data_IF_149455012648
#
_entry.id   IF_149455012648
#
_cell.length_a   1.000
_cell.length_b   1.000
_cell.length_c   1.000
_cell.angle_alpha   90.00
_cell.angle_beta   90.00
_cell.angle_gamma   90.00
#
_symmetry.space_group_name_H-M   'P 1'
#
loop_
_entity.id
_entity.type
_entity.pdbx_description
1 polymer ?
#
# COMPACT_ATOMS: atom_id res chain seq x y z
N UNK A 1 -5.07 40.77 -33.50
CA UNK A 1 -4.56 39.53 -33.75
C UNK A 1 -3.94 38.58 -32.65
N UNK A 2 -4.25 39.25 -31.15
CA UNK A 2 -3.91 38.87 -30.11
C UNK A 2 -5.23 38.59 -28.70
N UNK A 3 -6.05 39.13 -29.37
CA UNK A 3 -7.25 39.11 -27.68
C UNK A 3 -8.27 38.60 -28.08
N UNK A 4 -8.42 37.95 -29.14
CA UNK A 4 -9.32 37.03 -29.56
C UNK A 4 -9.62 34.91 -29.48
N UNK A 5 -8.66 34.97 -28.79
CA UNK A 5 -8.37 33.36 -28.11
C UNK A 5 -8.57 33.41 -26.61
N UNK A 6 -8.75 34.13 -26.15
CA UNK A 6 -9.18 33.99 -24.57
C UNK A 6 -11.09 34.08 -24.61
N UNK A 7 -11.54 34.04 -25.27
CA UNK A 7 -13.06 33.75 -25.40
C UNK A 7 -13.62 32.50 -26.12
N UNK A 8 -12.83 31.37 -25.85
CA UNK A 8 -13.33 29.75 -26.18
C UNK A 8 -12.68 29.19 -24.70
N UNK A 9 -13.33 29.25 -23.33
CA UNK A 9 -13.14 28.15 -22.63
C UNK A 9 -13.36 28.32 -21.29
N UNK A 10 -14.95 29.13 -21.26
CA UNK A 10 -15.61 29.66 -20.60
C UNK A 10 -17.36 29.45 -20.61
N UNK A 11 -17.46 28.10 -21.65
CA UNK A 11 -19.00 27.89 -21.77
C UNK A 11 -19.36 26.42 -21.14
N UNK A 12 -18.53 26.09 -20.32
CA UNK A 12 -18.89 24.74 -20.00
C UNK A 12 -18.47 24.21 -18.66
N UNK A 13 -18.60 24.80 -17.76
CA UNK A 13 -18.84 24.16 -16.06
C UNK A 13 -19.92 25.30 -15.48
N UNK A 14 -20.93 24.56 -15.09
CA UNK A 14 -21.66 24.39 -14.26
C UNK A 14 -21.54 25.31 -13.13
N UNK A 15 -21.91 26.87 -13.21
CA UNK A 15 -22.41 27.18 -11.88
C UNK A 15 -24.18 27.82 -12.28
N UNK A 16 -24.66 26.61 -11.99
CA UNK A 16 -26.10 27.19 -12.14
C UNK A 16 -26.72 26.59 -10.52
N UNK A 17 -25.71 26.22 -9.63
CA UNK A 17 -27.02 26.41 -7.79
C UNK A 17 -26.31 27.52 -7.20
N UNK A 18 -25.28 28.39 -7.60
CA UNK A 18 -25.22 29.58 -6.67
C UNK A 18 -25.68 30.93 -7.37
N UNK A 19 -26.52 31.00 -8.63
CA UNK A 19 -27.62 32.39 -8.86
C UNK A 19 -28.51 31.80 -8.53
N UNK A 20 -29.04 30.88 -7.96
CA UNK A 20 -30.68 30.65 -7.53
C UNK A 20 -30.87 31.53 -5.79
N UNK A 21 -29.72 31.65 -5.18
CA UNK A 21 -29.64 32.45 -3.91
C UNK A 21 -29.48 33.52 -3.80
N UNK A 22 -29.28 34.18 -5.32
CA UNK A 22 -28.92 35.96 -5.88
C UNK A 22 -30.46 36.53 -6.05
N UNK A 23 -31.24 35.44 -6.27
CA UNK A 23 -32.32 35.84 -7.31
C UNK A 23 -33.85 35.90 -6.46
N UNK A 24 -33.67 35.31 -5.53
CA UNK A 24 -34.81 35.30 -4.22
C UNK A 24 -34.64 36.06 -3.49
N UNK A 25 -34.12 37.30 -3.29
CA UNK A 25 -33.65 38.14 -2.60
C UNK A 25 -34.48 39.21 -3.04
N UNK A 26 -34.70 39.68 -3.99
CA UNK A 26 -35.13 40.91 -5.11
C UNK A 26 -36.56 40.46 -5.22
N UNK A 27 -37.76 40.31 -4.05
CA UNK A 27 -39.19 39.81 -4.18
C UNK A 27 -39.62 40.63 -3.26
N UNK A 28 -39.63 41.31 -2.80
CA UNK A 28 -40.33 41.69 -1.34
C UNK A 28 -40.19 42.82 -0.99
N UNK A 29 -40.75 44.34 -1.00
CA UNK A 29 -41.08 45.06 0.14
C UNK A 29 -40.35 46.31 0.25
N UNK A 30 -40.85 47.37 -0.21
CA UNK A 30 -40.64 49.34 0.19
C UNK A 30 -39.70 49.86 0.84
N UNK A 31 -39.36 50.25 0.34
CA UNK A 31 -39.21 51.61 0.98
C UNK A 31 -37.96 52.68 -0.05
N UNK A 32 -37.87 54.08 -0.57
CA UNK A 32 -37.71 55.00 -0.20
C UNK A 32 -36.21 55.63 -0.70
N UNK A 33 -35.69 56.21 -1.22
CA UNK A 33 -35.11 57.25 -1.66
C UNK A 33 -33.83 57.68 -2.36
N UNK A 34 -34.10 58.47 -3.25
CA UNK A 34 -33.16 59.40 -4.07
C UNK A 34 -31.64 59.42 -3.46
N UNK A 35 -30.78 59.70 -5.01
CA UNK A 35 -30.28 60.26 -5.76
C UNK A 35 -29.09 59.89 -6.51
N UNK A 36 -29.14 59.74 -8.12
CA UNK A 36 -28.28 60.59 -9.06
C UNK A 36 -28.49 61.51 -9.34
N UNK A 37 -27.15 62.56 -9.32
CA UNK A 37 -26.75 62.27 -10.92
C UNK A 37 -25.00 62.78 -10.17
N UNK A 38 -23.80 62.56 -10.78
CA UNK A 38 -23.66 62.49 -12.48
C UNK A 38 -22.36 62.33 -13.18
N UNK A 39 -22.21 61.91 -14.19
CA UNK A 39 -20.86 62.10 -14.87
C UNK A 39 -20.89 63.70 -14.95
N UNK A 40 -19.23 63.75 -14.70
CA UNK A 40 -18.76 64.78 -15.62
C UNK A 40 -17.32 64.55 -16.05
N UNK A 41 -17.21 64.84 -17.42
CA UNK A 41 -16.02 64.74 -17.79
C UNK A 41 -15.50 66.40 -17.82
N UNK A 42 -14.03 66.84 -17.39
CA UNK A 42 -13.73 67.79 -17.68
C UNK A 42 -12.20 67.22 -17.93
N UNK A 43 -11.29 68.39 -18.63
CA UNK A 43 -10.14 68.24 -19.55
C UNK A 43 -9.28 68.25 -18.68
N UNK A 44 -7.52 68.03 -18.92
CA UNK A 44 -6.10 68.43 -18.15
C UNK A 44 -5.89 68.48 -17.21
N UNK A 45 -4.33 68.06 -17.10
CA UNK A 45 -3.53 68.06 -16.29
C UNK A 45 -3.44 68.25 -14.88
N UNK A 46 -2.75 67.40 -14.48
CA UNK A 46 -1.88 67.55 -12.97
C UNK A 46 -2.67 67.37 -11.72
N UNK A 47 -2.37 65.76 -11.42
CA UNK A 47 -2.27 66.04 -9.43
C UNK A 47 -1.29 64.93 -9.32
N UNK A 48 -0.33 66.29 -8.71
CA UNK A 48 0.73 65.81 -7.65
C UNK A 48 0.56 65.01 -6.55
N UNK A 49 1.64 64.42 -6.42
CA UNK A 49 1.32 63.48 -5.34
C UNK A 49 0.92 63.49 -3.82
N UNK A 50 0.47 63.00 -3.40
CA UNK A 50 0.51 62.88 -2.10
C UNK A 50 0.97 61.50 -1.29
N UNK A 51 1.66 61.28 0.26
CA UNK A 51 2.96 60.23 0.24
C UNK A 51 2.09 58.95 0.58
N UNK A 52 2.69 58.17 0.67
CA UNK A 52 2.45 56.53 0.79
C UNK A 52 1.73 56.46 2.49
N UNK A 53 0.74 55.57 2.27
CA UNK A 53 -0.38 54.66 2.93
C UNK A 53 0.49 53.55 3.07
N UNK A 54 1.33 53.21 3.86
CA UNK A 54 1.62 51.75 4.11
C UNK A 54 0.33 51.25 3.97
N UNK A 55 0.47 50.03 2.81
CA UNK A 55 -0.40 48.95 2.26
C UNK A 55 -0.43 47.77 3.82
N UNK A 56 -1.30 47.27 3.93
CA UNK A 56 -0.92 45.66 5.35
C UNK A 56 0.20 44.98 4.60
N UNK A 57 0.74 44.55 5.87
CA UNK A 57 2.07 43.43 5.40
C UNK A 57 1.84 42.22 4.37
N UNK A 58 2.67 41.90 3.51
CA UNK A 58 2.46 40.75 2.26
C UNK A 58 2.39 39.65 3.75
N UNK A 59 1.14 38.95 3.52
CA UNK A 59 0.82 37.66 3.89
C UNK A 59 2.24 36.96 3.43
N UNK A 60 2.71 35.74 3.95
CA UNK A 60 3.32 34.41 3.14
C UNK A 60 2.14 33.99 2.42
N UNK A 61 2.45 33.49 0.86
CA UNK A 61 1.70 32.70 0.15
C UNK A 61 1.41 31.93 1.23
N UNK A 62 -0.02 31.75 1.68
CA UNK A 62 -0.43 30.31 2.27
C UNK A 62 -0.47 29.76 1.17
N UNK A 63 0.47 28.10 1.20
CA UNK A 63 0.68 27.23 0.17
C UNK A 63 -0.52 26.99 -0.11
N UNK A 64 -1.13 26.64 -1.28
CA UNK A 64 -2.55 25.94 -1.60
C UNK A 64 -2.16 24.42 -1.35
N UNK A 65 -3.01 23.67 -1.00
CA UNK A 65 -3.00 22.55 -0.72
C UNK A 65 -2.80 22.17 -2.27
N UNK A 66 -1.24 21.68 -2.72
CA UNK A 66 -1.14 20.89 -3.56
C UNK A 66 -1.94 19.75 -4.79
N UNK A 67 -2.48 20.13 -5.39
CA UNK A 67 -2.99 19.05 -6.09
C UNK A 67 -2.72 17.82 -6.78
N UNK A 68 -1.35 17.81 -5.94
CA UNK A 68 -0.67 16.63 -6.45
C UNK A 68 -0.94 15.26 -6.09
N UNK A 69 -1.27 14.86 -7.41
CA UNK A 69 -1.51 13.16 -7.29
C UNK A 69 -0.18 12.11 -6.58
N UNK A 70 -0.84 10.92 -5.29
CA UNK A 70 -0.13 10.02 -4.46
C UNK A 70 1.05 9.50 -5.34
N UNK A 71 0.68 9.39 -6.60
CA UNK A 71 1.72 8.55 -7.46
C UNK A 71 2.68 9.42 -8.20
N UNK A 72 2.60 10.88 -7.37
CA UNK A 72 3.92 12.10 -7.76
C UNK A 72 4.89 11.99 -6.58
N UNK A 73 4.28 11.38 -5.63
CA UNK A 73 5.16 11.40 -4.22
C UNK A 73 6.25 10.19 -4.70
N UNK A 74 7.14 10.95 -3.39
CA UNK A 74 8.39 10.06 -3.27
C UNK A 74 8.19 9.24 -2.01
N UNK A 75 8.72 7.97 -1.53
CA UNK A 75 8.93 6.77 -0.35
C UNK A 75 10.22 7.35 0.14
N UNK A 76 10.67 7.93 1.19
CA UNK A 76 11.60 7.81 1.86
C UNK A 76 11.90 7.01 3.02
N UNK A 77 12.67 5.97 3.45
CA UNK A 77 12.26 5.36 4.57
C UNK A 77 13.94 5.60 5.41
N UNK A 78 14.04 5.39 6.62
CA UNK A 78 14.84 5.78 7.56
C UNK A 78 15.41 4.55 7.61
N UNK A 79 17.02 4.68 8.46
CA UNK A 79 17.62 2.74 8.12
C UNK A 79 16.66 2.14 9.27
N UNK A 80 16.67 0.73 8.80
CA UNK A 80 15.89 -0.26 9.38
C UNK A 80 16.45 -0.56 10.85
N UNK A 81 15.83 -0.68 11.99
CA UNK A 81 16.13 -1.62 13.18
C UNK A 81 15.74 -2.56 13.52
N UNK A 82 16.62 -3.32 13.86
CA UNK A 82 15.86 -4.81 14.46
C UNK A 82 15.28 -4.33 15.56
N UNK A 83 13.82 -5.21 15.42
CA UNK A 83 12.84 -5.43 16.75
C UNK A 83 12.59 -6.42 17.01
N UNK A 84 12.82 -7.69 16.76
CA UNK A 84 12.22 -8.74 17.38
C UNK A 84 13.31 -9.99 16.63
N UNK A 85 13.65 -11.21 17.31
CA UNK A 85 14.07 -11.96 16.92
C UNK A 85 12.99 -13.48 17.03
N UNK A 86 13.45 -14.77 16.08
CA UNK A 86 12.90 -15.78 16.45
C UNK A 86 11.33 -15.14 15.67
N UNK A 87 10.77 -14.79 14.84
CA UNK A 87 9.86 -14.56 13.90
C UNK A 87 10.38 -13.99 12.89
N UNK A 88 9.53 -14.95 11.93
CA UNK A 88 10.03 -15.30 10.51
C UNK A 88 8.45 -14.34 10.00
N UNK A 89 8.35 -13.81 8.47
CA UNK A 89 7.13 -13.55 7.93
C UNK A 89 6.32 -13.05 8.38
N UNK A 90 6.70 -12.02 9.02
CA UNK A 90 5.78 -11.01 9.96
C UNK A 90 5.20 -10.44 9.81
N UNK A 91 3.67 -10.42 8.69
CA UNK A 91 2.76 -9.76 7.97
C UNK A 91 1.38 -9.42 8.94
N UNK A 92 0.96 -7.92 8.68
CA UNK A 92 0.34 -7.33 9.36
C UNK A 92 -0.77 -6.52 8.41
N UNK A 93 -1.66 -6.19 9.40
CA UNK A 93 -2.92 -5.14 8.40
C UNK A 93 -2.28 -4.13 9.16
N UNK A 94 -2.44 -2.83 8.52
CA UNK A 94 -2.15 -1.75 8.61
C UNK A 94 -3.04 -1.09 9.59
N UNK A 95 -2.54 0.02 10.70
CA UNK A 95 -3.59 0.14 11.76
C UNK A 95 -4.44 -1.34 12.43
N UNK A 96 -4.07 -2.25 12.57
CA UNK A 96 -5.27 -3.07 13.01
C UNK A 96 -5.02 -4.23 14.51
N UNK A 97 -3.87 -3.44 14.68
CA UNK A 97 -2.97 -4.89 15.84
C UNK A 97 -2.94 -6.42 14.84
N UNK A 98 -3.12 -6.31 13.70
CA UNK A 98 -3.20 -7.67 13.46
C UNK A 98 -1.74 -8.48 13.04
N UNK A 99 -1.55 -9.68 13.46
CA UNK A 99 -0.19 -10.02 13.58
C UNK A 99 -0.66 -11.70 12.60
N UNK A 100 0.50 -11.79 11.74
CA UNK A 100 0.88 -13.13 11.10
C UNK A 100 1.73 -13.22 10.61
N UNK A 101 2.64 -14.47 12.20
CA UNK A 101 3.68 -15.08 12.42
C UNK A 101 4.12 -16.10 11.67
N UNK A 102 5.30 -16.20 10.87
CA UNK A 102 5.73 -17.35 9.55
C UNK A 102 6.30 -18.37 10.49
N UNK A 103 6.48 -19.28 9.61
CA UNK A 103 6.99 -20.88 9.69
C UNK A 103 8.53 -20.74 10.97
N UNK A 104 7.88 -21.51 11.97
CA UNK A 104 8.94 -21.43 13.01
C UNK A 104 10.40 -22.38 12.13
N UNK A 105 10.39 -23.09 11.25
CA UNK A 105 11.58 -23.49 10.34
C UNK A 105 11.38 -25.01 11.28
N UNK A 106 10.44 -25.37 12.08
CA UNK A 106 11.01 -27.03 13.02
C UNK A 106 9.89 -27.31 13.17
N UNK A 107 9.78 -28.37 13.13
CA UNK A 107 8.78 -30.25 13.15
C UNK A 107 7.95 -29.97 14.16
N UNK A 108 7.04 -29.75 14.40
CA UNK A 108 6.25 -29.68 15.55
C UNK A 108 5.52 -28.29 15.95
N UNK A 109 6.12 -26.91 15.32
CA UNK A 109 6.02 -25.84 15.79
C UNK A 109 5.16 -25.49 14.29
N UNK A 110 3.93 -24.23 14.83
CA UNK A 110 3.08 -23.97 13.83
C UNK A 110 3.07 -22.63 13.73
N UNK A 111 3.25 -22.12 12.60
CA UNK A 111 3.05 -20.71 11.87
C UNK A 111 1.93 -19.74 13.17
N UNK A 112 1.89 -18.57 13.85
CA UNK A 112 1.42 -17.93 14.30
C UNK A 112 0.16 -17.09 13.47
N UNK A 113 -0.93 -16.97 14.46
CA UNK A 113 -1.62 -15.71 14.51
C UNK A 113 -2.09 -15.07 16.17
N UNK A 114 -1.77 -13.83 15.95
CA UNK A 114 -1.61 -13.10 16.80
C UNK A 114 -0.82 -13.74 17.82
N UNK A 115 0.12 -14.03 17.69
CA UNK A 115 1.54 -14.52 18.90
C UNK A 115 0.84 -16.27 19.38
N UNK A 116 -0.56 -16.50 18.92
CA UNK A 116 -1.13 -17.82 19.22
C UNK A 116 -1.11 -18.99 17.84
N UNK A 117 -0.77 -20.17 18.36
CA UNK A 117 -0.95 -21.32 17.22
C UNK A 117 -1.99 -20.86 16.21
N UNK A 118 -1.65 -20.57 14.85
CA UNK A 118 -3.09 -20.48 13.80
C UNK A 118 -3.85 -21.34 13.68
N UNK A 119 -5.42 -20.98 14.20
CA UNK A 119 -6.43 -21.76 14.27
C UNK A 119 -6.62 -22.89 13.08
N UNK A 120 -6.18 -22.48 11.84
CA UNK A 120 -6.89 -23.14 10.81
C UNK A 120 -7.25 -24.98 11.04
N UNK A 121 -8.51 -25.19 10.86
CA UNK A 121 -9.02 -26.56 11.37
C UNK A 121 -7.95 -27.69 9.98
N UNK A 122 -7.44 -28.78 11.06
CA UNK A 122 -7.57 -30.09 10.25
C UNK A 122 -8.17 -30.55 8.90
N UNK A 123 -9.03 -30.22 9.31
CA UNK A 123 -10.06 -30.42 7.73
C UNK A 123 -9.88 -29.66 6.68
N UNK A 124 -9.53 -28.20 6.81
CA UNK A 124 -9.02 -27.55 6.05
C UNK A 124 -7.15 -27.48 5.42
N UNK A 125 -6.62 -28.14 6.53
CA UNK A 125 -4.72 -27.85 6.49
C UNK A 125 -4.52 -29.59 7.26
N UNK A 126 -4.90 -30.25 6.20
CA UNK A 126 -4.20 -31.83 5.61
C UNK A 126 -2.97 -31.86 7.03
N UNK A 127 -2.87 -32.44 8.16
CA UNK A 127 -1.99 -32.84 8.84
C UNK A 127 -0.59 -32.89 8.62
N UNK A 128 0.18 -33.27 7.50
CA UNK A 128 1.36 -32.47 7.12
C UNK A 128 1.54 -31.33 6.08
N UNK A 129 0.89 -30.46 5.81
CA UNK A 129 0.48 -29.12 6.06
C UNK A 129 0.27 -27.90 6.94
N UNK A 130 1.77 -26.78 6.56
CA UNK A 130 1.53 -25.55 7.84
C UNK A 130 1.02 -23.95 6.79
N UNK A 131 -0.05 -23.92 7.25
CA UNK A 131 -0.09 -22.42 6.95
C UNK A 131 0.93 -20.84 7.08
N UNK A 132 1.94 -21.01 5.93
CA UNK A 132 3.07 -19.61 5.77
C UNK A 132 2.01 -19.02 5.55
N UNK A 133 2.15 -17.71 6.36
CA UNK A 133 1.40 -16.47 5.42
C UNK A 133 2.25 -15.99 4.68
N UNK A 134 1.33 -15.13 3.60
CA UNK A 134 1.91 -14.74 2.72
C UNK A 134 1.67 -13.53 1.97
N UNK A 135 0.42 -12.74 2.90
CA UNK A 135 0.17 -11.94 2.81
C UNK A 135 -0.91 -11.34 3.55
N UNK A 136 -2.00 -10.68 3.61
CA UNK A 136 -3.16 -9.61 4.08
C UNK A 136 -3.77 -8.92 3.14
N UNK A 137 -5.19 -8.82 3.52
CA UNK A 137 -5.75 -7.82 3.26
C UNK A 137 -6.49 -6.61 3.81
N UNK A 138 -6.89 -6.10 3.43
CA UNK A 138 -8.30 -5.08 4.24
C UNK A 138 -9.52 -4.72 3.63
N UNK A 139 -10.08 -5.52 3.58
CA UNK A 139 -11.68 -5.76 2.77
C UNK A 139 -12.69 -4.80 2.89
N UNK A 140 -13.70 -4.85 1.86
CA UNK A 140 -14.67 -4.08 2.32
C UNK A 140 -15.32 -3.87 3.42
N UNK A 141 -15.99 -2.71 4.13
CA UNK A 141 -16.54 -2.34 5.79
C UNK A 141 -15.75 -3.19 6.68
N UNK A 142 -13.90 -2.91 6.09
CA UNK A 142 -13.21 -3.23 7.68
C UNK A 142 -12.68 -4.72 7.42
N UNK A 143 -13.62 -5.28 6.93
CA UNK A 143 -13.25 -7.10 7.16
C UNK A 143 -11.87 -7.42 6.83
N UNK A 144 -11.12 -8.18 7.56
CA UNK A 144 -9.14 -8.24 7.71
C UNK A 144 -9.34 -10.04 6.91
N UNK A 145 -8.45 -9.99 5.94
CA UNK A 145 -8.14 -11.53 5.25
C UNK A 145 -6.68 -11.66 5.49
N UNK A 146 -6.48 -12.91 5.54
CA UNK A 146 -5.05 -13.43 5.47
C UNK A 146 -4.70 -14.15 4.43
N UNK A 147 -3.92 -14.40 3.55
CA UNK A 147 -3.56 -15.41 2.81
C UNK A 147 -1.78 -16.04 3.23
N UNK A 148 -1.98 -17.22 2.93
CA UNK A 148 -1.72 -18.79 3.11
C UNK A 148 -1.22 -19.27 2.06
N UNK A 149 0.08 -19.71 2.04
CA UNK A 149 0.67 -20.42 1.58
C UNK A 149 0.54 -21.80 2.21
N UNK A 150 0.36 -23.17 1.25
CA UNK A 150 -0.12 -24.33 2.43
C UNK A 150 1.14 -25.45 2.16
N UNK A 151 2.09 -25.36 1.89
CA UNK A 151 3.06 -26.45 1.49
C UNK A 151 3.24 -27.96 2.29
N UNK A 152 3.53 -29.01 2.00
CA UNK A 152 3.83 -30.16 2.98
C UNK A 152 4.88 -29.78 3.78
N UNK A 153 5.20 -30.42 5.17
CA UNK A 153 6.55 -30.69 5.80
C UNK A 153 7.29 -31.66 5.26
N UNK A 154 6.92 -32.40 4.46
CA UNK A 154 7.59 -33.91 3.81
C UNK A 154 7.81 -33.87 2.19
N UNK A 155 8.72 -34.17 1.39
CA UNK A 155 8.48 -34.67 0.58
C UNK A 155 8.24 -36.15 0.55
N UNK A 156 8.00 -36.08 -0.99
CA UNK A 156 7.07 -37.58 -0.90
C UNK A 156 8.23 -39.33 -0.80
N UNK A 157 9.54 -38.77 -0.46
CA UNK A 157 10.65 -39.62 -0.02
C UNK A 157 10.40 -39.53 1.40
N UNK A 158 10.21 -38.75 2.22
CA UNK A 158 9.93 -38.58 3.35
C UNK A 158 10.67 -37.48 4.33
N UNK A 159 11.87 -36.81 3.08
CA UNK A 159 12.82 -35.72 3.58
C UNK A 159 11.75 -34.37 4.07
N UNK A 160 12.21 -33.64 4.90
CA UNK A 160 12.13 -32.26 4.97
C UNK A 160 11.88 -31.34 3.64
N UNK A 161 10.56 -30.79 3.45
CA UNK A 161 10.43 -29.73 1.95
C UNK A 161 10.78 -28.42 2.70
N UNK A 162 11.83 -28.12 1.74
CA UNK A 162 12.40 -26.71 2.22
C UNK A 162 11.68 -25.56 0.93
N UNK A 163 10.74 -26.15 -0.05
CA UNK A 163 9.74 -25.07 -0.41
C UNK A 163 8.62 -24.68 0.97
N UNK A 164 8.62 -23.25 0.42
CA UNK A 164 7.38 -22.53 1.57
C UNK A 164 6.30 -22.20 0.70
N UNK A 165 6.63 -22.33 -0.52
CA UNK A 165 5.32 -21.25 -1.32
C UNK A 165 4.40 -22.50 -2.50
N UNK A 166 3.21 -22.52 -2.20
CA UNK A 166 2.31 -23.24 -2.60
C UNK A 166 1.69 -22.34 -3.95
N UNK A 167 1.11 -22.65 -5.55
CA UNK A 167 0.33 -22.05 -5.98
C UNK A 167 -0.77 -22.12 -5.91
N UNK A 168 -1.14 -20.68 -6.24
CA UNK A 168 -2.80 -19.92 -5.07
C UNK A 168 -3.03 -20.19 -3.99
N UNK A 169 -2.73 -19.14 -3.34
CA UNK A 169 -2.73 -18.75 -1.75
C UNK A 169 -4.17 -19.28 -1.25
N UNK A 170 -4.17 -19.56 -0.47
CA UNK A 170 -5.46 -19.85 0.67
C UNK A 170 -6.09 -18.88 1.35
N UNK A 171 -7.54 -18.20 0.68
CA UNK A 171 -8.03 -16.86 1.70
C UNK A 171 -8.17 -17.57 3.19
N UNK A 172 -8.75 -16.70 3.85
CA UNK A 172 -9.13 -16.70 5.44
C UNK A 172 -9.93 -15.55 5.62
N UNK A 173 -10.57 -15.63 6.09
CA UNK A 173 -11.40 -14.34 7.03
C UNK A 173 -10.85 -14.46 8.05
N UNK A 174 -10.26 -13.54 8.68
CA UNK A 174 -10.22 -13.73 10.07
C UNK A 174 -11.71 -13.18 11.79
N UNK A 175 -12.19 -13.13 10.84
CA UNK A 175 -13.28 -13.24 12.15
C UNK A 175 -13.56 -14.97 12.23
N UNK A 176 -13.39 -15.99 11.26
CA UNK A 176 -13.36 -17.31 11.45
C UNK A 176 -11.87 -18.05 11.11
N UNK A 177 -11.11 -17.32 11.26
CA UNK A 177 -9.72 -17.87 11.11
C UNK A 177 -9.48 -19.16 10.64
N UNK A 178 -10.27 -20.53 11.25
CA UNK A 178 -10.46 -21.67 11.30
C UNK A 178 -10.59 -22.44 10.18
N UNK A 179 -11.46 -21.01 8.97
CA UNK A 179 -11.45 -21.98 8.13
C UNK A 179 -11.15 -21.29 6.90
N UNK A 180 -10.39 -21.95 5.55
CA UNK A 180 -10.42 -21.75 4.38
C UNK A 180 -11.65 -21.20 3.48
N UNK A 181 -11.56 -20.03 3.21
CA UNK A 181 -12.98 -19.77 2.50
C UNK A 181 -12.89 -19.46 0.99
N UNK A 182 -12.13 -19.55 0.47
CA UNK A 182 -11.25 -19.69 -0.92
C UNK A 182 -9.79 -19.80 -1.23
N UNK A 183 -9.47 -19.49 -2.54
CA UNK A 183 -8.15 -19.40 -3.40
C UNK A 183 -8.08 -18.03 -3.89
N UNK A 184 -6.66 -17.61 -4.28
CA UNK A 184 -6.66 -16.75 -4.90
C UNK A 184 -5.82 -17.21 -6.44
N UNK A 185 -5.98 -16.66 -7.20
CA UNK A 185 -5.44 -16.55 -8.88
C UNK A 185 -3.54 -17.04 -8.36
N UNK A 186 -3.10 -16.39 -7.23
CA UNK A 186 -2.00 -15.93 -7.69
C UNK A 186 -1.12 -16.72 -5.98
N UNK A 187 -0.13 -17.41 -6.41
CA UNK A 187 1.35 -17.62 -5.23
C UNK A 187 1.19 -16.26 -4.45
N UNK A 188 1.46 -16.67 -3.22
CA UNK A 188 2.12 -15.41 -2.37
C UNK A 188 1.28 -13.84 -2.19
N UNK A 189 0.06 -13.99 -2.17
CA UNK A 189 -1.18 -12.64 -2.11
C UNK A 189 -0.42 -12.11 -1.38
N UNK A 190 -1.75 -10.67 -1.62
CA UNK A 190 -1.55 -9.58 -0.67
C UNK A 190 -3.29 -9.24 -1.37
N UNK A 191 -3.69 -8.35 -0.95
CA UNK A 191 -4.88 -7.92 -1.64
C UNK A 191 -5.20 -6.31 -0.61
N UNK A 192 -5.94 -5.59 -1.93
CA UNK A 192 -6.58 -4.45 -1.13
C UNK A 192 -8.14 -4.41 -1.71
N UNK A 193 -8.87 -3.23 -0.66
CA UNK A 193 -10.32 -3.03 -1.06
C UNK A 193 -10.18 -1.58 -2.23
N UNK A 194 -10.31 -1.73 -3.28
CA UNK A 194 -10.55 -0.60 -4.14
C UNK A 194 -12.49 -0.03 -4.03
N UNK A 195 -12.83 1.33 -3.41
CA UNK A 195 -13.96 1.46 -2.84
C UNK A 195 -14.18 2.60 -3.89
N UNK A 196 -13.53 2.87 -4.99
CA UNK A 196 -14.03 3.25 -6.13
C UNK A 196 -14.91 2.15 -7.31
N UNK A 197 -13.92 1.00 -7.46
CA UNK A 197 -14.96 0.11 -8.22
C UNK A 197 -15.31 -1.24 -7.53
N UNK A 198 -15.09 -0.74 -6.09
CA UNK A 198 -16.21 -1.62 -5.58
C UNK A 198 -15.55 -3.16 -5.35
N UNK A 199 -14.02 -3.03 -5.32
CA UNK A 199 -13.88 -4.24 -5.96
C UNK A 199 -12.61 -4.94 -4.92
N UNK A 200 -12.04 -6.15 -5.24
CA UNK A 200 -10.95 -6.58 -4.17
C UNK A 200 -9.94 -6.72 -5.20
N UNK A 201 -8.90 -5.93 -5.07
CA UNK A 201 -7.50 -5.95 -6.07
C UNK A 201 -6.91 -6.95 -4.85
N UNK A 202 -5.99 -8.03 -5.82
CA UNK A 202 -5.45 -9.12 -5.20
C UNK A 202 -3.89 -8.97 -6.27
N UNK A 203 -2.92 -8.99 -5.50
CA UNK A 203 -1.42 -8.48 -6.51
C UNK A 203 -0.57 -10.25 -5.42
N UNK A 204 0.42 -10.50 -6.08
CA UNK A 204 1.13 -11.78 -6.33
C UNK A 204 1.95 -12.13 -6.85
N UNK A 205 2.37 -13.41 -6.99
CA UNK A 205 3.05 -13.92 -7.84
C UNK A 205 2.86 -14.97 -8.96
N UNK A 206 2.89 -14.55 -9.90
CA UNK A 206 2.53 -15.73 -11.34
C UNK A 206 2.83 -17.27 -11.17
N UNK A 207 3.30 -17.72 -10.40
CA UNK A 207 4.02 -19.21 -9.71
C UNK A 207 4.77 -19.47 -8.72
N UNK A 208 4.81 -20.41 -8.12
CA UNK A 208 5.39 -21.01 -7.00
C UNK A 208 6.61 -21.01 -7.28
N UNK A 209 6.94 -21.23 -8.14
CA UNK A 209 8.51 -21.60 -8.63
C UNK A 209 9.61 -20.14 -8.27
N UNK A 210 10.69 -20.68 -7.00
CA UNK A 210 10.94 -19.14 -6.58
C UNK A 210 12.27 -19.03 -8.00
N UNK A 211 12.30 -19.71 -9.06
CA UNK A 211 12.62 -18.98 -9.85
C UNK A 211 12.35 -17.91 -11.12
N UNK A 212 11.01 -17.98 -10.62
CA UNK A 212 10.11 -17.08 -11.56
C UNK A 212 9.90 -16.01 -10.66
N UNK A 213 10.23 -14.73 -11.16
CA UNK A 213 9.65 -12.98 -10.61
C UNK A 213 8.48 -12.53 -11.21
N UNK A 214 7.72 -13.20 -12.08
CA UNK A 214 6.89 -12.35 -12.68
C UNK A 214 5.46 -12.67 -11.29
N UNK A 215 5.12 -10.98 -11.07
CA UNK A 215 4.22 -10.66 -10.64
C UNK A 215 3.18 -10.05 -11.21
N UNK A 216 1.63 -10.18 -10.99
CA UNK A 216 0.30 -9.19 -11.72
C UNK A 216 -0.74 -8.95 -10.37
N UNK A 217 -1.73 -8.52 -11.10
CA UNK A 217 -2.65 -7.71 -10.41
C UNK A 217 -3.73 -8.20 -11.05
N UNK A 218 -4.92 -8.94 -10.10
CA UNK A 218 -6.06 -9.16 -10.52
C UNK A 218 -7.29 -8.64 -9.70
N UNK A 219 -8.00 -8.24 -10.24
CA UNK A 219 -9.58 -7.88 -9.79
C UNK A 219 -10.54 -8.90 -9.65
N UNK A 220 -11.29 -9.00 -8.54
CA UNK A 220 -12.60 -9.51 -8.12
C UNK A 220 -13.66 -8.86 -9.14
N UNK A 221 -14.49 -9.19 -9.41
CA UNK A 221 -16.04 -8.68 -9.59
C UNK A 221 -16.66 -7.73 -8.62
N UNK A 222 -17.46 -6.79 -8.49
CA UNK A 222 -17.63 -5.95 -7.83
C UNK A 222 -18.72 -6.88 -6.54
N UNK A 223 -18.16 -6.14 -5.52
CA UNK A 223 -18.84 -7.09 -4.22
C UNK A 223 -20.13 -6.42 -3.70
N UNK A 224 -20.71 -7.42 -3.54
CA UNK A 224 -21.98 -7.43 -3.13
C UNK A 224 -22.08 -7.15 -1.27
N UNK A 225 -22.92 -6.04 -1.33
CA UNK A 225 -22.47 -6.08 0.13
C UNK A 225 -23.28 -6.57 1.76
N UNK A 226 -24.52 -7.47 0.60
CA UNK A 226 -25.22 -8.22 1.43
C UNK A 226 -24.28 -9.89 1.59
N UNK A 227 -23.46 -9.79 0.64
CA UNK A 227 -22.42 -10.95 0.63
C UNK A 227 -21.04 -10.91 0.95
N UNK A 228 -20.77 -9.89 1.61
CA UNK A 228 -19.01 -9.15 1.58
C UNK A 228 -18.00 -10.29 0.99
N UNK A 229 -17.98 -11.69 1.13
CA UNK A 229 -16.98 -12.87 0.79
C UNK A 229 -17.41 -12.77 -0.14
N UNK A 230 -18.24 -12.63 -0.81
CA UNK A 230 -18.62 -13.79 -2.51
C UNK A 230 -17.59 -12.92 -3.82
N UNK A 231 -17.37 -12.18 -3.33
CA UNK A 231 -15.67 -11.83 -4.38
C UNK A 231 -14.80 -13.01 -4.56
N UNK A 232 -14.68 -14.05 -3.40
CA UNK A 232 -13.69 -14.54 -3.29
C UNK A 232 -13.69 -16.04 -4.70
N UNK A 233 -15.15 -16.30 -4.89
CA UNK A 233 -15.64 -17.23 -5.61
C UNK A 233 -14.97 -16.78 -6.94
N UNK A 234 -14.49 -15.57 -7.27
CA UNK A 234 -14.33 -15.15 -9.12
C UNK A 234 -15.27 -14.64 -9.44
N UNK A 235 -15.36 -14.40 -10.86
CA UNK A 235 -14.12 -14.37 -11.52
C UNK A 235 -13.05 -13.48 -11.07
N UNK A 236 -11.96 -13.58 -11.43
CA UNK A 236 -10.84 -12.50 -10.75
C UNK A 236 -10.18 -12.13 -12.66
N UNK A 237 -10.47 -11.16 -13.27
CA UNK A 237 -9.66 -10.33 -14.01
C UNK A 237 -8.41 -9.88 -13.91
N UNK A 238 -7.73 -10.30 -15.16
CA UNK A 238 -6.69 -10.07 -15.08
C UNK A 238 -6.12 -8.34 -15.36
N UNK A 239 -5.51 -7.38 -14.86
CA UNK A 239 -5.37 -6.18 -15.16
C UNK A 239 -3.84 -5.75 -15.62
N UNK A 240 -3.35 -6.13 -14.96
CA UNK A 240 -1.33 -6.05 -16.05
C UNK A 240 -0.45 -6.73 -14.73
N UNK A 241 1.00 -6.92 -14.92
CA UNK A 241 1.88 -6.80 -14.17
C UNK A 241 2.14 -6.13 -12.99
N UNK A 242 3.11 -6.64 -12.35
CA UNK A 242 3.05 -5.62 -11.49
C UNK A 242 5.11 -5.22 -11.55
N UNK A 243 5.82 -5.02 -10.13
CA UNK A 243 6.79 -4.72 -10.40
C UNK A 243 7.76 -6.09 -9.86
N UNK A 244 8.48 -7.09 -10.58
CA UNK A 244 9.25 -7.97 -10.43
C UNK A 244 9.65 -8.80 -9.08
N UNK A 245 9.42 -9.68 -8.82
CA UNK A 245 10.16 -10.15 -7.79
C UNK A 245 9.98 -11.46 -7.29
N UNK A 246 10.52 -12.48 -7.18
CA UNK A 246 10.61 -13.55 -6.26
C UNK A 246 10.69 -13.80 -4.68
N UNK A 247 10.30 -13.02 -4.07
CA UNK A 247 9.85 -13.19 -2.80
C UNK A 247 8.40 -12.61 -2.56
N UNK A 248 7.87 -12.39 -1.40
CA UNK A 248 7.03 -11.67 -0.75
C UNK A 248 6.60 -10.42 -1.33
N UNK A 249 5.29 -10.22 -1.08
CA UNK A 249 4.86 -8.89 -1.70
C UNK A 249 3.36 -8.22 -1.12
N UNK A 250 3.14 -6.95 -0.45
CA UNK A 250 2.13 -6.42 0.17
C UNK A 250 1.95 -4.89 -0.93
N UNK A 251 0.44 -5.66 -1.01
CA UNK A 251 -0.88 -4.63 -1.50
C UNK A 251 -1.77 -3.58 -0.86
N UNK A 252 -1.37 -2.75 -0.03
CA UNK A 252 -2.32 -1.89 0.74
C UNK A 252 -3.18 -0.89 -0.31
N UNK A 253 -4.79 -0.48 0.57
CA UNK A 253 -5.39 0.87 -0.10
C UNK A 253 -4.42 1.51 0.98
N UNK A 254 -4.37 2.94 0.59
CA UNK A 254 -3.91 4.34 0.97
C UNK A 254 -4.99 5.20 1.57
N UNK A 255 -4.61 5.80 2.88
CA UNK A 255 -5.71 6.70 3.56
C UNK A 255 -7.06 5.58 4.28
N UNK A 256 -7.42 6.75 5.42
CA UNK A 256 -8.51 5.77 6.19
C UNK A 256 -9.47 5.01 5.92
N UNK A 257 -9.65 5.67 4.44
CA UNK A 257 -10.56 4.97 3.51
C UNK A 257 -10.72 4.08 2.15
N UNK A 258 -9.06 4.01 1.97
CA UNK A 258 -8.25 3.30 1.08
C UNK A 258 -8.74 3.95 -0.19
N UNK A 259 -9.43 5.44 0.20
CA UNK A 259 -9.65 6.48 -1.17
C UNK A 259 -8.33 7.21 -1.90
N UNK A 260 -7.22 6.95 -1.21
CA UNK A 260 -6.11 7.82 -1.73
C UNK A 260 -5.27 7.48 -2.52
N UNK A 261 -5.81 6.19 -2.71
CA UNK A 261 -4.87 5.74 -3.63
C UNK A 261 -4.40 3.93 -3.32
N UNK A 262 -3.06 3.23 -3.87
CA UNK A 262 -2.66 2.03 -3.38
C UNK A 262 -1.18 2.26 -3.51
N UNK A 263 -0.53 2.01 -2.07
CA UNK A 263 1.03 1.45 -2.16
C UNK A 263 1.36 -0.39 -2.55
N UNK A 264 2.37 -0.49 -3.11
CA UNK A 264 2.81 -2.41 -3.53
C UNK A 264 3.98 -2.05 -2.95
N UNK A 265 4.47 -2.74 -1.81
CA UNK A 265 5.72 -3.06 -1.49
C UNK A 265 6.37 -4.01 -1.65
N UNK A 266 7.61 -4.63 -2.04
CA UNK A 266 7.98 -5.75 -3.01
C UNK A 266 9.79 -6.09 -2.80
N UNK A 267 9.72 -7.23 -2.50
CA UNK A 267 11.14 -7.75 -2.30
C UNK A 267 11.40 -8.61 -3.62
N UNK A 268 12.91 -8.63 -3.56
CA UNK A 268 13.56 -10.15 -4.54
C UNK A 268 14.82 -11.10 -3.60
N UNK A 269 15.42 -12.39 -3.82
CA UNK A 269 16.26 -12.92 -3.48
C UNK A 269 17.54 -11.70 -3.77
N UNK A 270 18.18 -11.34 -2.76
CA UNK A 270 19.38 -10.10 -2.75
C UNK A 270 19.06 -9.29 -3.40
N UNK A 271 17.99 -8.57 -3.21
CA UNK A 271 17.99 -6.96 -3.84
C UNK A 271 17.39 -6.39 -2.72
N UNK A 272 17.54 -5.30 -2.71
CA UNK A 272 16.63 -4.28 -2.00
C UNK A 272 15.01 -4.11 -2.03
N UNK A 273 14.13 -4.15 -0.59
CA UNK A 273 13.05 -3.78 -0.80
C UNK A 273 12.65 -2.46 -1.56
N UNK A 274 11.64 -2.82 -2.39
CA UNK A 274 11.06 -1.78 -2.69
C UNK A 274 9.66 -1.15 -2.96
N UNK A 275 9.15 -0.17 -3.19
CA UNK A 275 7.88 0.56 -2.96
C UNK A 275 7.39 1.26 -4.34
N UNK A 276 6.29 1.05 -4.54
CA UNK A 276 5.15 1.92 -5.61
C UNK A 276 3.74 2.65 -5.25
N UNK A 277 3.97 3.96 -5.54
CA UNK A 277 2.40 5.05 -5.58
C UNK A 277 1.91 4.69 -6.56
N UNK A 278 0.59 4.71 -6.38
CA UNK A 278 -0.50 4.89 -7.80
C UNK A 278 -1.73 5.58 -6.62
N UNK A 279 -2.66 6.55 -7.81
CA UNK A 279 -3.49 6.49 -7.66
C UNK A 279 -4.82 5.82 -7.99
N UNK A 280 -4.59 4.58 -8.79
CA UNK A 280 -5.41 3.81 -9.45
C UNK A 280 -4.66 2.35 -9.25
N UNK A 281 -5.29 1.02 -9.59
CA UNK A 281 -5.16 -0.10 -9.75
C UNK A 281 -3.86 -0.19 -11.11
N UNK A 282 -4.48 0.64 -12.11
CA UNK A 282 -4.02 0.75 -13.62
C UNK A 282 -2.87 1.20 -13.09
N UNK A 283 -2.37 2.17 -12.85
CA UNK A 283 -1.44 3.18 -12.59
C UNK A 283 -0.15 2.18 -11.82
N UNK A 284 -0.79 1.10 -10.79
CA UNK A 284 0.08 0.10 -10.27
C UNK A 284 1.01 -0.76 -11.43
N UNK A 285 0.25 -0.93 -12.26
CA UNK A 285 0.47 -1.53 -13.85
C UNK A 285 1.61 -0.71 -14.50
N UNK A 286 1.52 0.37 -14.42
CA UNK A 286 2.82 0.81 -15.24
C UNK A 286 3.97 1.44 -14.94
N UNK A 287 4.16 1.22 -13.17
CA UNK A 287 5.17 1.48 -12.71
C UNK A 287 5.99 0.31 -12.94
N UNK A 288 7.40 0.56 -13.46
CA UNK A 288 8.69 0.27 -13.92
C UNK A 288 9.83 -0.19 -12.77
N UNK A 289 9.98 1.05 -11.45
CA UNK A 289 10.82 1.54 -10.99
C UNK A 289 10.15 1.87 -9.87
N UNK A 290 9.96 1.04 -8.50
CA UNK A 290 10.33 1.55 -7.26
C UNK A 290 10.89 2.19 -6.41
N UNK A 291 10.72 3.22 -5.44
CA UNK A 291 11.17 3.95 -4.65
C UNK A 291 11.51 2.90 -3.52
N UNK A 292 13.42 2.79 -3.36
CA UNK A 292 14.58 1.90 -2.17
C UNK A 292 13.72 2.33 -0.61
N UNK A 293 13.11 1.34 -0.66
CA UNK A 293 12.22 0.99 1.28
C UNK A 293 13.27 0.82 2.29
N UNK A 294 14.31 -0.35 2.08
CA UNK A 294 15.19 -0.95 2.59
C UNK A 294 16.30 -1.11 1.73
N UNK A 295 17.72 -0.74 1.60
CA UNK A 295 18.68 -1.46 1.02
C UNK A 295 19.06 -2.18 1.40
N UNK A 296 19.62 -3.63 0.17
CA UNK A 296 20.22 -4.67 0.24
C UNK A 296 21.76 -4.25 0.93
N UNK A 297 22.23 -4.43 2.03
CA UNK A 297 23.31 -4.03 2.84
C UNK A 297 24.20 -5.56 3.25
N UNK A 298 25.26 -5.93 2.47
CA UNK A 298 25.85 -7.20 3.41
C UNK A 298 26.32 -6.87 4.65
N UNK A 299 27.28 -5.94 5.15
CA UNK A 299 27.59 -5.51 6.73
C UNK A 299 26.37 -5.16 7.50
N UNK A 300 25.20 -5.10 6.96
CA UNK A 300 23.41 -4.71 7.45
C UNK A 300 24.21 -3.53 8.70
N UNK A 301 24.46 -2.90 8.21
CA UNK A 301 24.90 -1.15 8.56
C UNK A 301 24.01 -0.06 7.64
N UNK A 302 23.00 0.41 8.00
CA UNK A 302 22.57 1.38 7.09
C UNK A 302 21.09 1.06 6.22
N UNK A 303 21.28 -0.71 6.07
CA UNK A 303 20.11 -1.42 5.70
C UNK A 303 20.52 -2.71 6.24
N UNK A 304 19.61 -3.75 5.63
CA UNK A 304 19.68 -5.40 5.77
C UNK A 304 19.97 -6.13 4.81
N UNK A 305 20.42 -7.16 5.22
CA UNK A 305 21.14 -8.39 3.79
C UNK A 305 19.97 -9.34 3.93
N UNK A 306 19.60 -9.41 2.45
CA UNK A 306 18.46 -10.52 1.96
C UNK A 306 17.00 -10.10 2.71
N UNK A 307 16.64 -9.09 2.90
CA UNK A 307 15.12 -8.46 3.20
C UNK A 307 14.10 -9.11 2.15
N UNK A 308 12.95 -9.66 3.00
CA UNK A 308 11.79 -10.06 1.85
C UNK A 308 10.90 -9.62 2.88
N UNK A 309 9.30 -10.14 2.83
CA UNK A 309 8.01 -9.92 3.02
C UNK A 309 7.90 -8.25 3.60
N UNK A 310 7.98 -7.23 3.22
CA UNK A 310 7.70 -6.17 3.24
C UNK A 310 6.48 -5.58 3.57
N UNK A 311 6.35 -5.68 4.86
CA UNK A 311 4.81 -4.83 5.88
C UNK A 311 4.67 -3.97 5.80
N UNK A 312 3.60 -2.97 5.50
CA UNK A 312 3.20 -1.63 6.46
C UNK A 312 2.26 -2.38 7.41
N UNK A 313 2.69 -2.07 8.75
CA UNK A 313 2.10 -2.28 9.82
C UNK A 313 1.11 -1.21 10.48
N UNK A 314 1.53 -0.05 9.89
CA UNK A 314 0.82 0.85 10.43
C UNK A 314 0.99 2.41 9.23
N UNK A 315 -0.35 3.30 8.59
CA UNK A 315 -0.31 3.94 7.85
C UNK A 315 -0.99 5.43 8.07
N UNK A 316 -0.61 6.58 7.86
CA UNK A 316 -0.66 8.07 8.54
C UNK A 316 -1.13 9.03 7.08
N UNK A 317 -1.39 8.81 6.12
CA UNK A 317 -2.02 9.40 5.00
C UNK A 317 -3.03 11.07 5.08
N UNK A 318 -2.38 12.01 5.13
CA UNK A 318 -3.54 13.06 5.34
C UNK A 318 -3.75 12.92 3.14
N UNK A 319 -5.32 13.06 3.13
CA UNK A 319 -5.74 13.30 2.20
C UNK A 319 -6.43 14.10 0.96
N UNK A 320 -5.89 15.68 2.06
CA UNK A 320 -6.02 16.66 1.49
C UNK A 320 -4.24 16.66 0.93
N UNK A 321 -3.24 16.80 1.64
CA UNK A 321 -2.14 16.81 1.19
C UNK A 321 -1.26 15.97 -0.10
N UNK A 322 -1.49 14.36 0.32
CA UNK A 322 -1.35 13.18 -0.29
C UNK A 322 0.33 13.11 0.74
N UNK A 323 0.54 13.66 1.84
CA UNK A 323 1.67 13.39 2.14
C UNK A 323 1.18 12.86 3.65
N UNK A 324 2.24 11.98 4.04
CA UNK A 324 2.08 11.07 5.25
C UNK A 324 3.39 9.78 5.82
N UNK A 325 2.80 9.08 6.41
CA UNK A 325 4.10 8.25 6.92
C UNK A 325 3.57 6.71 7.09
N UNK A 326 4.23 5.91 6.55
CA UNK A 326 3.77 4.41 6.41
C UNK A 326 5.13 3.88 7.82
N UNK A 327 4.42 2.67 8.78
CA UNK A 327 5.61 2.13 9.65
C UNK A 327 6.07 0.24 8.58
N UNK A 328 7.02 0.07 8.37
CA UNK A 328 7.54 -0.63 7.66
C UNK A 328 7.97 -1.59 8.34
N UNK A 329 7.96 -3.15 8.15
CA UNK A 329 8.72 -4.26 8.85
C UNK A 329 9.16 -5.20 7.15
N UNK A 330 10.39 -5.57 7.14
CA UNK A 330 11.01 -6.71 6.76
C UNK A 330 11.70 -7.51 7.71
N UNK A 331 11.52 -8.81 7.27
CA UNK A 331 12.19 -10.52 7.20
C UNK A 331 13.70 -10.21 7.24
N UNK A 332 14.36 -10.77 7.62
CA UNK A 332 15.30 -11.52 7.29
C UNK A 332 15.93 -13.09 8.11
N UNK A 333 15.96 -14.52 7.96
CA UNK A 333 16.49 -15.34 8.04
C UNK A 333 17.37 -16.30 8.61
N UNK A 334 18.44 -15.06 8.83
CA UNK A 334 19.15 -15.47 9.62
C UNK A 334 20.26 -14.76 10.49
N UNK A 335 21.46 -14.68 11.29
CA UNK A 335 21.81 -13.57 12.32
C UNK A 335 23.34 -13.20 11.64
N UNK A 336 23.09 -12.09 11.42
CA UNK A 336 24.57 -10.87 10.97
C UNK A 336 25.57 -11.41 11.44
N UNK A 337 25.44 -11.26 12.82
CA UNK A 337 26.53 -11.58 13.44
C UNK A 337 27.47 -13.35 12.92
N UNK A 338 26.65 -13.93 13.04
CA UNK A 338 26.83 -15.21 12.72
C UNK A 338 27.81 -15.13 11.11
N UNK A 339 27.01 -14.97 10.39
CA UNK A 339 26.86 -14.29 8.75
C UNK A 339 28.19 -13.80 8.63
N UNK A 340 28.62 -12.88 9.42
CA UNK A 340 29.72 -12.01 9.00
C UNK A 340 30.94 -12.85 9.49
N UNK A 341 30.70 -13.82 10.30
CA UNK A 341 32.48 -15.10 10.88
C UNK A 341 32.29 -16.04 9.73
N UNK A 342 31.15 -16.25 9.58
CA UNK A 342 31.01 -17.38 8.83
C UNK A 342 30.81 -17.34 6.88
N UNK A 343 31.04 -16.30 6.55
CA UNK A 343 30.72 -16.09 5.11
C UNK A 343 31.46 -16.36 4.28
N UNK A 344 32.78 -16.90 4.68
CA UNK A 344 33.67 -17.68 3.60
C UNK A 344 33.40 -19.18 3.07
N UNK A 345 32.98 -19.69 4.36
CA UNK A 345 32.22 -20.93 4.25
C UNK A 345 31.15 -20.89 4.00
N UNK A 346 30.38 -20.29 4.10
CA UNK A 346 28.85 -20.24 2.87
C UNK A 346 29.16 -19.93 1.93
N UNK A 347 30.22 -19.43 1.48
CA UNK A 347 30.51 -19.19 0.51
C UNK A 347 31.25 -20.54 -1.24
N UNK A 348 32.11 -20.96 0.11
CA UNK A 348 32.63 -21.85 -0.43
C UNK A 348 31.78 -23.56 0.04
N UNK A 349 30.21 -23.32 0.26
CA UNK A 349 29.38 -24.74 0.27
C UNK A 349 30.23 -25.12 1.80
N UNK A 350 30.93 -25.04 2.77
CA UNK A 350 31.12 -25.77 3.97
C UNK A 350 30.24 -25.94 5.06
N UNK A 351 29.92 -24.91 4.83
CA UNK A 351 28.63 -24.38 5.94
C UNK A 351 27.09 -24.53 5.28
N UNK A 352 26.19 -24.74 6.08
CA UNK A 352 25.16 -24.29 5.80
C UNK A 352 24.80 -22.87 7.03
N UNK A 353 24.00 -22.25 6.17
CA UNK A 353 22.96 -21.08 7.47
C UNK A 353 22.12 -21.53 7.89
N UNK A 354 22.27 -21.27 9.38
CA UNK A 354 21.52 -21.44 10.41
C UNK A 354 20.23 -20.75 10.03
N UNK A 355 19.17 -21.15 10.05
CA UNK A 355 17.66 -20.64 10.38
C UNK A 355 17.66 -19.65 11.50
N UNK A 356 17.48 -18.49 11.58
CA UNK A 356 17.60 -17.53 12.99
C UNK A 356 16.62 -16.38 12.54
N UNK A 357 15.55 -16.33 12.64
CA UNK A 357 15.10 -15.27 11.72
C UNK A 357 14.81 -13.67 12.27
N UNK A 358 14.78 -12.76 11.91
CA UNK A 358 14.99 -11.75 12.67
C UNK A 358 14.00 -10.42 11.93
N UNK A 359 13.15 -9.68 12.42
CA UNK A 359 12.50 -8.38 12.08
C UNK A 359 12.95 -7.38 12.56
N UNK A 360 12.85 -6.40 10.87
CA UNK A 360 13.44 -4.97 10.80
C UNK A 360 12.20 -4.21 11.03
N UNK A 361 12.26 -3.05 11.27
CA UNK A 361 11.46 -1.99 11.76
C UNK A 361 11.84 -0.29 11.02
N UNK A 362 11.11 0.23 10.25
CA UNK A 362 11.48 1.45 10.17
C UNK A 362 10.56 2.52 9.35
N UNK A 363 10.66 3.69 9.61
CA UNK A 363 9.95 4.49 9.62
C UNK A 363 9.68 5.16 8.19
N UNK A 364 8.58 5.00 6.99
CA UNK A 364 8.85 5.99 5.73
C UNK A 364 7.94 7.44 5.80
N UNK A 365 8.45 8.32 5.10
CA UNK A 365 7.86 9.47 4.83
C UNK A 365 7.36 9.46 3.29
N UNK A 366 6.27 9.46 3.12
CA UNK A 366 5.52 10.06 1.60
C UNK A 366 4.96 11.37 1.39
N UNK A 367 5.97 12.21 0.73
CA UNK A 367 6.68 13.35 0.14
C UNK A 367 6.22 13.92 -1.19
#
# INVERSE_FOLDING_TARGET
QRQQQCQSAAEYYGIAQQMLSFMASAAGGAGSLFQQPSRKVGPGDECNCAPEQAGPQDSEPSQEPSNQSVSDRKVNCEAPRQTATGDDLDFSIPNTGRNLGGDPGKIGEHPKLDGADNPLNPQFLPKDQRPIPTGTALGPQGKQYAFYSTPKYHNPDGTLNEHYVTPNSAIVDLAHPDKIIGNSPLAQTSGAFDPKTNTMLLAGNTSADPDTTGRALYQSAPIDPKNPNSWINGPFTYIGPLLSGSRESQLIALGAKGEDGFFFAESSAGRSATGVLASTAKELTEKTVGDVLVENVVSNIGGVDGVYAPTITKQGLDSATKMGSLELKVSQFWDPAWMAANREAVNNGTAKVPYSPRIYTTNCTIQ
#
